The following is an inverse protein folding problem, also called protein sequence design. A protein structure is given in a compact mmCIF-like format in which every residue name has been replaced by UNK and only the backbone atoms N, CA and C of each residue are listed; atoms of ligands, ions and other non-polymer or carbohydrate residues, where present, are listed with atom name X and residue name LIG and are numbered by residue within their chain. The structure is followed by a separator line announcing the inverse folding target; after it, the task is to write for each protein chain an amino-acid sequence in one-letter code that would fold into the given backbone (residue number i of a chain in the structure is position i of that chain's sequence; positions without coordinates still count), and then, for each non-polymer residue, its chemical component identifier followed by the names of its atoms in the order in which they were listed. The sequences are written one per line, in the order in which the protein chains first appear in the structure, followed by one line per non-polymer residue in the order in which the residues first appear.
data_IF_988196413053
#
_entry.id   IF_988196413053
#
_cell.length_a   1.000
_cell.length_b   1.000
_cell.length_c   1.000
_cell.angle_alpha   90.00
_cell.angle_beta   90.00
_cell.angle_gamma   90.00
#
_symmetry.space_group_name_H-M   'P 1'
#
loop_
_entity.id
_entity.type
_entity.pdbx_description
1 polymer ?
#
# COMPACT_ATOMS: atom_id res chain seq x y z
N UNK A 1 27.38 9.50 21.74
CA UNK A 1 26.93 8.86 20.72
C UNK A 1 25.32 9.16 20.50
N UNK A 2 24.55 8.54 19.11
CA UNK A 2 23.17 8.79 18.97
C UNK A 2 22.96 7.12 19.26
N UNK A 3 21.31 7.64 19.99
CA UNK A 3 20.75 6.03 19.25
C UNK A 3 19.93 5.76 18.42
N UNK A 4 20.16 4.82 17.40
CA UNK A 4 19.58 5.23 16.24
C UNK A 4 18.23 3.81 16.22
N UNK A 5 16.95 4.16 16.27
CA UNK A 5 16.03 3.34 16.64
C UNK A 5 15.44 3.26 15.06
N UNK A 6 15.61 1.87 14.56
CA UNK A 6 15.33 1.63 12.89
C UNK A 6 13.94 0.24 13.30
N UNK A 7 13.16 0.12 11.97
CA UNK A 7 12.26 -1.20 11.60
C UNK A 7 13.14 -2.03 11.16
N UNK A 8 12.80 -3.28 11.46
CA UNK A 8 13.27 -4.20 10.75
C UNK A 8 12.68 -4.55 9.95
N UNK A 9 12.91 -5.25 8.54
CA UNK A 9 12.48 -5.58 7.19
C UNK A 9 12.17 -7.13 7.01
N UNK A 10 10.72 -7.67 8.62
CA UNK A 10 10.81 -8.53 8.26
C UNK A 10 9.08 -8.67 8.73
N UNK A 11 8.15 -9.67 8.06
CA UNK A 11 6.89 -9.80 7.99
C UNK A 11 6.54 -10.56 9.63
N UNK A 12 7.70 -11.53 9.60
CA UNK A 12 7.40 -12.43 10.90
C UNK A 12 6.78 -12.26 11.94
N UNK A 13 5.65 -12.88 12.38
CA UNK A 13 4.54 -12.50 13.38
C UNK A 13 3.55 -10.92 13.29
N UNK A 14 3.12 -10.61 12.02
CA UNK A 14 2.50 -9.47 11.80
C UNK A 14 1.94 -9.49 10.67
N UNK A 15 0.17 -8.78 10.87
CA UNK A 15 -0.43 -9.22 9.81
C UNK A 15 -0.70 -8.01 8.92
N UNK A 16 -1.33 -7.87 7.91
CA UNK A 16 -1.06 -7.11 6.58
C UNK A 16 -2.90 -7.38 5.94
N UNK A 17 -3.41 -6.07 5.43
CA UNK A 17 -4.48 -6.10 4.61
C UNK A 17 -3.94 -5.19 3.54
N UNK A 18 -4.23 -5.77 2.21
CA UNK A 18 -4.01 -4.82 1.03
C UNK A 18 -5.15 -4.93 0.67
N UNK A 19 -5.24 -3.41 0.42
CA UNK A 19 -6.74 -2.43 -0.41
C UNK A 19 -5.93 -2.45 -1.62
N UNK A 20 -6.65 -2.81 -2.46
CA UNK A 20 -6.33 -3.28 -3.55
C UNK A 20 -8.12 -2.84 -4.65
N UNK A 21 -7.57 -1.94 -5.96
CA UNK A 21 -8.53 -1.08 -6.64
C UNK A 21 -8.71 -1.95 -7.70
N UNK A 22 -9.78 -2.47 -7.96
CA UNK A 22 -10.41 -3.03 -9.41
C UNK A 22 -10.11 -2.34 -10.44
N UNK A 23 -10.12 -0.96 -10.74
CA UNK A 23 -9.88 0.07 -11.56
C UNK A 23 -8.71 -0.35 -12.36
N UNK A 24 -8.45 0.05 -14.02
CA UNK A 24 -6.94 -0.72 -13.99
C UNK A 24 -6.04 -1.83 -13.41
N UNK A 25 -7.26 -2.73 -13.60
CA UNK A 25 -6.85 -4.53 -13.02
C UNK A 25 -5.98 -4.61 -12.89
N UNK A 26 -5.65 -4.94 -14.40
CA UNK A 26 -4.25 -5.49 -15.37
C UNK A 26 -2.54 -4.47 -14.21
N UNK A 27 -2.98 -3.52 -14.21
CA UNK A 27 -1.57 -2.98 -13.39
C UNK A 27 -2.07 -3.05 -11.72
N UNK A 28 -2.84 -3.18 -11.40
CA UNK A 28 -3.16 -3.23 -9.75
C UNK A 28 -2.81 -4.55 -9.22
N UNK A 29 -3.03 -5.34 -10.27
CA UNK A 29 -2.76 -7.07 -10.13
C UNK A 29 -1.45 -7.52 -9.82
N UNK A 30 -0.59 -6.82 -10.54
CA UNK A 30 0.98 -7.01 -10.69
C UNK A 30 1.49 -6.38 -9.66
N UNK A 31 1.05 -4.92 -9.11
CA UNK A 31 1.19 -4.16 -7.47
C UNK A 31 1.13 -5.12 -6.64
N UNK A 32 -0.19 -5.78 -6.60
CA UNK A 32 -0.89 -7.04 -5.29
C UNK A 32 0.21 -8.08 -5.24
N UNK A 33 0.31 -8.32 -6.75
CA UNK A 33 1.30 -9.89 -7.00
C UNK A 33 3.27 -9.44 -6.01
N UNK A 34 3.73 -8.51 -6.13
CA UNK A 34 4.71 -7.71 -5.77
C UNK A 34 4.28 -7.49 -4.20
N UNK A 35 3.65 -7.19 -4.00
CA UNK A 35 3.28 -6.35 -2.47
C UNK A 35 3.62 -8.44 -1.86
N UNK A 36 2.55 -9.05 -2.64
CA UNK A 36 2.37 -10.49 -1.46
C UNK A 36 3.97 -11.43 -2.06
N UNK A 37 4.18 -11.07 -2.90
CA UNK A 37 5.76 -11.99 -3.02
C UNK A 37 6.68 -11.44 -2.13
N UNK A 38 6.85 -10.01 -1.58
CA UNK A 38 7.44 -9.37 -1.47
C UNK A 38 7.14 -9.86 0.52
N UNK A 39 6.40 -9.55 0.96
CA UNK A 39 5.50 -10.50 2.40
C UNK A 39 6.08 -11.85 2.42
N UNK A 40 6.01 -12.49 1.74
CA UNK A 40 5.78 -13.91 1.97
C UNK A 40 7.42 -14.03 1.65
N UNK A 41 8.59 -13.53 1.07
CA UNK A 41 9.96 -13.58 1.28
C UNK A 41 10.41 -13.51 2.79
N UNK A 42 9.67 -12.59 3.26
CA UNK A 42 10.51 -11.96 4.64
C UNK A 42 9.42 -12.28 5.12
N UNK A 43 8.87 -13.25 5.19
CA UNK A 43 8.66 -14.51 6.48
C UNK A 43 6.73 -14.47 6.84
N UNK A 44 6.54 -13.85 5.85
CA UNK A 44 4.44 -13.63 6.49
C UNK A 44 4.27 -14.99 6.12
N UNK A 45 3.14 -15.24 7.44
CA UNK A 45 2.45 -16.44 7.52
C UNK A 45 1.34 -16.62 6.23
N UNK A 46 0.94 -17.22 5.64
CA UNK A 46 -0.09 -17.56 4.51
C UNK A 46 -1.56 -17.09 4.71
N UNK A 47 -1.61 -17.27 6.15
CA UNK A 47 -2.92 -16.57 6.69
C UNK A 47 -2.86 -15.09 7.60
N UNK A 48 -1.85 -14.26 7.62
CA UNK A 48 -1.93 -13.22 8.03
C UNK A 48 -1.71 -12.18 7.11
N UNK A 49 -2.39 -12.35 5.70
CA UNK A 49 -2.17 -11.43 5.04
C UNK A 49 -3.56 -11.50 4.59
N UNK A 50 -4.40 -10.17 4.59
CA UNK A 50 -5.64 -10.15 3.41
C UNK A 50 -6.22 -9.11 2.72
N UNK A 51 -6.38 -9.51 1.58
CA UNK A 51 -6.94 -8.92 0.74
C UNK A 51 -8.07 -7.92 0.62
N UNK A 52 -8.13 -6.77 0.46
CA UNK A 52 -9.48 -6.51 0.32
C UNK A 52 -9.98 -5.48 -1.00
N UNK A 53 -10.69 -5.90 -2.10
CA UNK A 53 -10.67 -5.27 -3.53
C UNK A 53 -11.86 -4.32 -3.04
N UNK A 54 -11.64 -3.19 -3.55
CA UNK A 54 -12.28 -1.81 -3.66
C UNK A 54 -12.57 -1.72 -5.28
N UNK A 55 -13.74 -0.66 -5.49
CA UNK A 55 -14.40 -0.53 -7.11
C UNK A 55 -13.16 0.55 -7.66
N UNK A 56 -12.65 1.35 -7.22
CA UNK A 56 -11.59 2.50 -7.46
C UNK A 56 -10.73 2.97 -6.72
N UNK A 57 -9.47 3.83 -7.16
CA UNK A 57 -8.29 4.41 -6.23
C UNK A 57 -9.11 5.63 -5.10
N UNK A 58 -10.49 6.16 -5.74
CA UNK A 58 -11.24 6.98 -4.80
C UNK A 58 -11.80 6.53 -3.94
N UNK A 59 -12.04 4.82 -3.11
CA UNK A 59 -12.16 4.08 -2.45
C UNK A 59 -11.61 3.70 -1.41
N UNK A 60 -10.60 4.01 -1.96
CA UNK A 60 -9.35 3.11 -0.92
C UNK A 60 -8.85 3.63 0.07
N UNK A 61 -9.36 5.24 0.29
CA UNK A 61 -9.11 5.66 2.18
C UNK A 61 -10.03 5.16 2.55
N UNK A 62 -11.32 5.17 2.53
CA UNK A 62 -12.33 4.24 3.50
C UNK A 62 -12.10 3.14 3.86
N UNK A 63 -12.27 2.63 2.88
CA UNK A 63 -11.36 0.67 3.24
C UNK A 63 -10.42 0.61 4.28
N UNK A 64 -9.35 1.42 4.05
CA UNK A 64 -8.16 1.56 4.61
C UNK A 64 -8.23 2.18 6.02
N UNK A 65 -8.97 2.94 5.79
CA UNK A 65 -9.17 3.43 7.02
C UNK A 65 -9.97 2.01 8.06
N UNK A 66 -10.29 1.73 7.88
CA UNK A 66 -11.50 0.74 8.15
C UNK A 66 -10.73 -0.58 8.49
N UNK A 67 -10.17 -0.70 7.63
CA UNK A 67 -9.02 -2.39 8.23
C UNK A 67 -8.05 -1.40 9.50
N UNK A 68 -7.02 -0.32 9.10
CA UNK A 68 -6.49 0.10 10.11
C UNK A 68 -6.90 0.44 11.44
N UNK A 69 -8.45 0.57 11.78
CA UNK A 69 -8.96 1.14 12.50
C UNK A 69 -9.54 -0.49 13.01
N UNK A 70 -9.23 -1.54 12.69
CA UNK A 70 -10.20 -2.95 13.28
C UNK A 70 -9.17 -3.48 14.21
N UNK A 71 -8.33 -3.34 14.53
CA UNK A 71 -7.02 -3.59 15.56
C UNK A 71 -6.79 -5.28 14.98
N UNK A 72 -7.18 -5.20 13.75
CA UNK A 72 -6.46 -6.61 13.12
C UNK A 72 -5.05 -6.83 13.01
N UNK A 73 -4.78 -5.96 12.36
CA UNK A 73 -3.41 -5.43 11.15
C UNK A 73 -2.70 -4.43 11.66
N UNK A 74 -1.64 -4.94 11.73
CA UNK A 74 -0.23 -3.88 12.33
C UNK A 74 0.47 -3.17 10.79
N UNK A 75 0.07 -3.33 9.73
CA UNK A 75 0.05 -2.33 8.81
C UNK A 75 -1.42 -2.41 7.84
N UNK A 76 -1.55 -1.22 6.79
CA UNK A 76 -2.54 -1.73 5.40
C UNK A 76 -1.47 -1.20 4.05
N UNK A 77 -1.42 -1.77 3.09
CA UNK A 77 -0.87 -1.95 2.35
C UNK A 77 -2.22 -1.51 0.84
N UNK A 78 -1.87 0.17 0.54
CA UNK A 78 -3.22 0.48 -0.57
C UNK A 78 -2.42 0.21 -2.22
N UNK A 79 -2.86 -0.79 -2.82
CA UNK A 79 -2.34 -0.63 -4.53
C UNK A 79 -3.20 -0.28 -5.56
N UNK A 80 -2.72 0.35 -6.41
CA UNK A 80 -3.90 0.70 -7.28
C UNK A 80 -3.51 1.44 -8.41
N UNK A 81 -3.68 2.08 -9.45
CA UNK A 81 -3.46 3.21 -10.61
C UNK A 81 -4.28 3.95 -10.72
N UNK A 82 -4.06 4.90 -11.26
CA UNK A 82 -4.79 5.97 -11.78
C UNK A 82 -4.12 6.79 -12.88
N UNK A 83 -4.35 6.73 -13.46
CA UNK A 83 -3.79 7.19 -15.11
C UNK A 83 -4.38 7.85 -16.00
N UNK A 84 -3.36 9.65 -15.95
CA UNK A 84 -4.37 10.57 -16.43
C UNK A 84 -4.97 10.29 -17.64
N UNK A 85 -6.40 10.64 -17.48
CA UNK A 85 -7.16 10.84 -19.02
C UNK A 85 -7.13 12.09 -20.24
N UNK A 86 -8.34 12.27 -20.50
CA UNK A 86 -8.97 13.21 -21.94
C UNK A 86 -9.41 14.65 -20.04
N UNK A 87 -9.58 13.84 -18.92
CA UNK A 87 -10.18 15.13 -18.27
C UNK A 87 -9.62 15.38 -17.08
N UNK A 88 -9.92 16.60 -16.36
CA UNK A 88 -9.81 16.49 -15.28
C UNK A 88 -10.10 15.55 -13.79
N UNK A 89 -10.28 14.48 -13.77
CA UNK A 89 -10.74 13.27 -13.16
C UNK A 89 -9.64 13.28 -12.44
N UNK A 90 -8.71 12.64 -13.14
CA UNK A 90 -7.28 12.32 -12.61
C UNK A 90 -7.06 12.71 -11.41
N UNK A 91 -6.99 14.61 -11.61
CA UNK A 91 -6.25 15.53 -10.29
C UNK A 91 -7.29 14.96 -9.59
N UNK A 92 -8.52 15.02 -8.97
CA UNK A 92 -9.65 14.46 -8.03
C UNK A 92 -9.03 13.29 -7.68
N UNK A 93 -9.07 12.40 -7.99
CA UNK A 93 -8.98 10.98 -7.84
C UNK A 93 -7.66 11.13 -6.83
N UNK A 94 -6.47 11.76 -7.78
CA UNK A 94 -4.85 11.70 -6.95
C UNK A 94 -5.18 12.77 -5.60
N UNK A 95 -5.63 13.33 -5.46
CA UNK A 95 -5.44 14.38 -4.82
C UNK A 95 -6.38 13.75 -3.51
N UNK A 96 -7.33 13.07 -3.50
CA UNK A 96 -8.35 12.46 -2.42
C UNK A 96 -8.02 11.33 -2.05
N UNK A 97 -6.84 10.23 -2.71
CA UNK A 97 -6.81 8.84 -2.47
C UNK A 97 -5.35 9.16 -1.54
N UNK A 98 -4.55 10.53 -2.25
CA UNK A 98 -2.76 10.53 -1.60
C UNK A 98 -3.68 11.15 -0.14
N UNK A 99 -4.26 11.65 0.19
CA UNK A 99 -4.59 12.89 1.28
C UNK A 99 -5.04 11.55 2.03
N UNK A 100 -6.33 11.03 1.67
CA UNK A 100 -7.15 10.43 2.55
C UNK A 100 -5.92 9.25 2.90
N UNK A 101 -5.12 8.56 2.46
CA UNK A 101 -4.13 6.89 2.82
C UNK A 101 -3.63 7.46 3.92
N UNK A 102 -2.85 9.21 3.27
CA UNK A 102 -2.16 9.47 5.02
C UNK A 102 -3.14 10.04 6.09
N UNK A 103 -4.36 10.26 5.67
CA UNK A 103 -5.23 10.88 7.16
C UNK A 103 -5.56 9.35 7.62
N UNK A 104 -5.48 8.39 7.17
CA UNK A 104 -6.35 6.97 7.73
C UNK A 104 -5.26 6.53 8.21
N UNK A 105 -3.80 6.78 8.11
CA UNK A 105 -2.21 6.50 9.03
C UNK A 105 -2.33 7.33 10.03
N UNK A 106 -2.65 8.81 10.16
CA UNK A 106 -2.77 9.53 11.39
C UNK A 106 -3.66 9.52 12.18
N UNK A 107 -5.21 9.10 12.01
CA UNK A 107 -5.72 9.48 12.37
C UNK A 107 -6.02 7.88 13.29
N UNK A 108 -5.02 6.76 12.98
CA UNK A 108 -5.11 5.49 13.21
C UNK A 108 -4.20 5.18 14.04
N UNK A 109 -3.23 6.01 13.92
CA UNK A 109 -1.59 5.55 14.75
C UNK A 109 -1.29 3.77 14.07
N UNK A 110 -1.77 3.60 12.52
CA UNK A 110 -1.45 2.42 12.07
C UNK A 110 -0.78 2.92 10.74
N UNK A 111 0.19 2.51 10.35
CA UNK A 111 1.16 2.24 8.91
C UNK A 111 -0.15 2.00 7.97
N UNK A 112 -0.21 2.95 6.86
CA UNK A 112 -0.97 3.19 5.75
C UNK A 112 -0.51 3.88 4.63
N UNK A 113 -0.12 2.25 4.07
CA UNK A 113 1.16 2.80 2.89
C UNK A 113 0.34 3.14 1.57
N UNK A 114 1.12 4.14 0.91
CA UNK A 114 0.44 4.66 -0.42
C UNK A 114 0.93 3.51 -1.71
N UNK A 115 0.89 2.66 -1.56
CA UNK A 115 1.30 1.73 -3.34
C UNK A 115 0.37 1.86 -4.54
N UNK A 116 -0.32 3.04 -4.70
CA UNK A 116 -0.66 3.90 -5.87
C UNK A 116 0.25 3.83 -6.70
N UNK A 117 -0.21 3.72 -7.99
CA UNK A 117 0.82 4.22 -8.69
C UNK A 117 -0.28 5.39 -9.73
N UNK A 118 0.47 6.43 -9.75
CA UNK A 118 -0.74 7.53 -10.44
C UNK A 118 0.62 8.29 -11.45
N UNK A 119 0.10 8.09 -12.92
CA UNK A 119 1.12 8.73 -14.19
C UNK A 119 0.30 9.23 -15.06
N UNK A 120 1.03 9.93 -16.14
CA UNK A 120 0.71 10.23 -16.87
C UNK A 120 0.18 9.43 -18.52
N UNK A 121 0.57 8.67 -18.46
CA UNK A 121 -0.12 6.85 -19.31
C UNK A 121 -0.15 5.39 -18.99
N UNK A 122 -0.13 4.83 -19.71
CA UNK A 122 -0.17 3.51 -19.39
C UNK A 122 1.27 3.15 -19.41
N UNK A 123 2.47 3.26 -19.92
CA UNK A 123 3.59 2.79 -20.52
C UNK A 123 4.30 3.41 -18.91
N UNK A 124 4.01 4.52 -18.25
CA UNK A 124 4.63 4.63 -16.99
C UNK A 124 3.99 3.79 -16.18
N UNK A 125 2.87 3.44 -15.77
CA UNK A 125 1.85 2.75 -14.95
C UNK A 125 2.77 0.93 -14.90
N UNK A 126 3.17 0.87 -16.14
CA UNK A 126 3.60 -0.53 -16.51
C UNK A 126 5.02 -0.45 -16.03
N UNK A 127 5.76 0.41 -16.23
CA UNK A 127 7.23 0.54 -16.00
C UNK A 127 7.45 0.45 -14.34
N UNK A 128 6.38 0.90 -13.26
CA UNK A 128 6.12 0.82 -11.63
C UNK A 128 5.29 -0.18 -11.38
N UNK A 129 4.95 -1.23 -12.14
CA UNK A 129 4.11 -2.81 -11.62
C UNK A 129 5.15 -3.75 -12.12
N UNK A 130 6.47 -3.35 -12.21
CA UNK A 130 7.06 -4.53 -12.00
C UNK A 130 8.17 -4.73 -13.60
N UNK A 131 8.41 -3.73 -13.84
CA UNK A 131 9.25 -3.37 -15.28
C UNK A 131 10.19 -2.85 -15.10
N UNK A 132 10.63 -1.50 -16.15
CA UNK A 132 11.93 -0.60 -15.82
C UNK A 132 12.15 -0.16 -14.14
N UNK A 133 10.86 0.60 -14.04
CA UNK A 133 11.09 1.36 -12.45
C UNK A 133 10.49 0.52 -11.21
N UNK A 134 10.64 -0.80 -11.22
CA UNK A 134 10.65 -1.71 -10.31
C UNK A 134 8.66 -1.92 -10.13
N UNK A 135 8.72 -2.28 -9.00
CA UNK A 135 7.46 -2.54 -8.29
C UNK A 135 6.83 -1.82 -7.19
N UNK A 136 5.80 -0.94 -7.39
CA UNK A 136 5.25 -0.05 -6.34
C UNK A 136 4.66 -0.94 -5.38
N UNK A 137 3.83 -1.97 -5.52
CA UNK A 137 3.68 -2.66 -4.43
C UNK A 137 4.57 -3.43 -3.54
N UNK A 138 5.63 -3.86 -4.19
CA UNK A 138 6.23 -4.44 -3.82
C UNK A 138 7.13 -3.38 -2.83
N UNK A 139 7.55 -2.20 -3.20
CA UNK A 139 7.82 -0.92 -2.72
C UNK A 139 7.18 -1.07 -1.28
N UNK A 140 6.01 -0.81 -1.15
CA UNK A 140 4.67 -0.49 -0.34
C UNK A 140 4.74 -2.14 1.01
N UNK A 141 5.43 -3.00 -0.05
CA UNK A 141 5.12 -4.31 1.50
C UNK A 141 6.34 -3.98 2.05
N UNK A 142 7.53 -3.21 1.58
CA UNK A 142 8.67 -3.12 2.37
C UNK A 142 8.48 -2.10 3.39
N UNK A 143 7.94 -0.47 3.12
CA UNK A 143 7.81 -0.09 3.83
C UNK A 143 6.87 -0.23 5.17
N UNK A 144 5.84 -1.14 4.62
CA UNK A 144 4.67 -1.30 5.44
C UNK A 144 5.21 -2.05 6.78
N UNK A 145 6.53 -3.54 6.61
CA UNK A 145 7.39 -4.20 7.20
C UNK A 145 8.26 -3.48 8.15
N UNK A 146 8.59 -2.20 7.69
CA UNK A 146 9.58 -1.38 8.04
C UNK A 146 8.73 -0.14 9.41
N UNK A 147 7.78 0.24 8.54
CA UNK A 147 6.67 1.04 9.89
C UNK A 147 6.50 -0.15 10.61
N UNK A 148 5.63 -0.93 10.44
CA UNK A 148 5.33 -1.94 11.51
C UNK A 148 6.09 -2.57 12.95
N UNK A 149 7.18 -2.40 12.41
CA UNK A 149 8.62 -2.68 13.35
C UNK A 149 9.23 -1.55 14.27
N UNK A 150 8.80 -0.40 12.89
CA UNK A 150 9.68 0.52 13.90
C UNK A 150 8.66 1.40 14.96
N UNK A 151 7.10 0.76 14.72
CA UNK A 151 6.22 1.95 15.89
C UNK A 151 6.13 0.79 16.81
N UNK A 152 6.46 -0.33 17.12
CA UNK A 152 6.56 -0.94 17.88
C UNK A 152 8.09 -1.03 19.09
N UNK A 153 8.72 -0.04 18.12
CA UNK A 153 10.06 0.36 19.36
C UNK A 153 9.50 1.60 19.73
N UNK A 154 8.62 2.31 19.17
CA UNK A 154 8.42 3.81 19.33
C UNK A 154 7.48 3.58 20.67
N UNK A 155 8.19 3.48 22.05
CA UNK A 155 6.65 3.69 22.81
C UNK A 155 6.83 4.49 23.69
#
# INVERSE_FOLDING_TARGET
MANIIEGNITAEGLRFAIAASRFNEFITSKLLEGALDMLRRHGAAEDAVDVVWVPGAFEIPLAAKKLAASGKYDAVICVGAVIRGATSHYDYVCSEVSKGVAQAGLSTGVPVIFGVVTTENIEQAVERAGTKAGNKGADGAMAAMEMANLLKKIV
#
